data_IF_607686532585
#
_entry.id   IF_607686532585
#
_cell.length_a   1.000
_cell.length_b   1.000
_cell.length_c   1.000
_cell.angle_alpha   90.00
_cell.angle_beta   90.00
_cell.angle_gamma   90.00
#
_symmetry.space_group_name_H-M   'P 1'
#
loop_
_entity.id
_entity.type
_entity.pdbx_description
1 polymer ?
#
# COMPACT_ATOMS: atom_id res chain seq x y z
N UNK A 1 -7.14 -19.23 -17.15
CA UNK A 1 -6.90 -17.64 -16.88
C UNK A 1 -7.98 -17.07 -15.59
N UNK A 2 -7.16 -16.46 -15.50
CA UNK A 2 -7.60 -15.48 -14.03
C UNK A 2 -8.31 -13.85 -14.18
N UNK A 3 -8.67 -13.28 -13.24
CA UNK A 3 -9.15 -11.81 -13.37
C UNK A 3 -8.51 -11.16 -12.09
N UNK A 4 -8.37 -9.66 -12.58
CA UNK A 4 -7.69 -8.94 -11.62
C UNK A 4 -8.16 -7.72 -10.88
N UNK A 5 -8.52 -6.96 -10.07
CA UNK A 5 -8.85 -5.95 -9.98
C UNK A 5 -7.88 -5.06 -8.87
N UNK A 6 -7.81 -4.02 -9.40
CA UNK A 6 -6.52 -2.68 -8.58
C UNK A 6 -7.61 -2.25 -7.76
N UNK A 7 -7.35 -1.08 -6.87
CA UNK A 7 -7.51 -0.12 -6.24
C UNK A 7 -8.77 1.24 -6.92
N UNK A 8 -8.39 0.84 -8.17
CA UNK A 8 -9.17 1.93 -9.33
C UNK A 8 -10.73 0.82 -9.81
N UNK A 9 -10.55 0.30 -9.62
CA UNK A 9 -11.64 -1.10 -9.75
C UNK A 9 -12.31 -1.49 -8.64
N UNK A 10 -11.71 -1.70 -7.00
CA UNK A 10 -11.79 -1.95 -6.36
C UNK A 10 -11.41 -1.37 -5.11
N UNK A 11 -12.08 -0.18 -5.47
CA UNK A 11 -12.01 0.55 -3.50
C UNK A 11 -11.63 0.35 -2.51
N UNK A 12 -12.26 -0.88 -2.04
CA UNK A 12 -11.55 -1.05 -0.74
C UNK A 12 -10.23 -1.64 -0.24
N UNK A 13 -9.25 -1.58 -1.66
CA UNK A 13 -8.40 -2.21 -1.92
C UNK A 13 -7.63 -0.49 -1.34
N UNK A 14 -7.85 0.18 -1.68
CA UNK A 14 -7.58 1.57 -1.11
C UNK A 14 -7.32 2.02 0.35
N UNK A 15 -8.01 1.47 1.10
CA UNK A 15 -7.95 1.31 2.76
C UNK A 15 -7.09 1.33 3.00
N UNK A 16 -6.07 1.93 3.74
CA UNK A 16 -4.99 2.21 4.36
C UNK A 16 -4.64 0.67 5.30
N UNK A 17 -5.70 0.64 6.16
CA UNK A 17 -5.52 -0.29 7.37
C UNK A 17 -6.63 -1.71 6.56
N UNK A 18 -7.07 -1.50 5.74
CA UNK A 18 -7.45 -2.79 4.81
C UNK A 18 -6.42 -4.32 4.94
N UNK A 19 -5.33 -4.34 4.98
CA UNK A 19 -4.25 -5.07 5.10
C UNK A 19 -3.70 -5.97 6.01
N UNK A 20 -3.64 -4.81 7.10
CA UNK A 20 -3.94 -5.10 8.76
C UNK A 20 -5.22 -6.03 9.04
N UNK A 21 -6.22 -5.43 8.91
CA UNK A 21 -7.56 -6.43 9.17
C UNK A 21 -7.68 -7.37 8.59
N UNK A 22 -7.65 -7.65 7.27
CA UNK A 22 -7.54 -9.03 6.74
C UNK A 22 -6.46 -9.95 6.80
N UNK A 23 -4.95 -9.18 7.57
CA UNK A 23 -4.15 -9.91 7.58
C UNK A 23 -4.67 -10.56 9.16
N UNK A 24 -5.47 -10.17 10.20
CA UNK A 24 -5.55 -10.19 11.41
C UNK A 24 -6.43 -11.37 11.43
N UNK A 25 -7.66 -11.55 10.27
CA UNK A 25 -8.00 -12.42 10.41
C UNK A 25 -8.04 -13.47 9.63
N UNK A 26 -6.61 -13.85 8.81
CA UNK A 26 -6.29 -14.82 8.32
C UNK A 26 -5.43 -15.27 9.46
N UNK A 27 -4.59 -14.85 9.76
CA UNK A 27 -3.92 -15.39 10.69
C UNK A 27 -4.54 -15.85 12.04
N UNK A 28 -6.18 -15.64 12.61
CA UNK A 28 -6.70 -16.67 12.92
C UNK A 28 -7.36 -17.83 12.33
N UNK A 29 -7.08 -17.97 11.18
CA UNK A 29 -7.96 -18.79 10.63
C UNK A 29 -7.31 -19.96 9.29
N UNK A 30 -5.59 -19.63 9.40
CA UNK A 30 -5.21 -20.07 8.70
C UNK A 30 -5.30 -21.87 8.87
N UNK A 31 -5.88 -22.42 9.70
CA UNK A 31 -6.08 -24.00 9.67
C UNK A 31 -7.40 -24.21 8.70
N UNK A 32 -8.68 -23.44 8.00
CA UNK A 32 -9.26 -23.44 7.61
C UNK A 32 -9.19 -22.60 6.37
N UNK A 33 -7.72 -23.55 5.40
CA UNK A 33 -7.26 -23.25 4.13
C UNK A 33 -7.27 -21.42 3.62
N UNK A 34 -7.10 -20.86 4.59
CA UNK A 34 -6.53 -19.58 4.50
C UNK A 34 -5.07 -19.61 4.77
N UNK A 35 -3.92 -18.94 3.64
CA UNK A 35 -2.78 -18.80 3.39
C UNK A 35 -2.41 -17.40 3.35
N UNK A 36 -0.95 -17.08 4.31
CA UNK A 36 -0.44 -15.86 4.06
C UNK A 36 1.07 -16.23 3.66
N UNK A 37 1.62 -15.18 2.72
CA UNK A 37 3.03 -15.34 2.42
C UNK A 37 3.60 -13.78 2.45
N UNK A 38 4.38 -13.66 2.68
CA UNK A 38 5.47 -12.58 2.66
C UNK A 38 6.98 -12.75 2.49
N UNK A 39 7.45 -12.15 1.26
CA UNK A 39 8.82 -12.62 0.43
C UNK A 39 9.38 -10.89 0.57
N UNK A 40 10.91 -11.18 1.00
CA UNK A 40 11.33 -10.24 0.58
C UNK A 40 12.16 -10.01 -0.73
N UNK A 41 11.76 -8.97 -1.28
CA UNK A 41 11.97 -8.57 -2.45
C UNK A 41 13.62 -7.67 -2.65
N UNK A 42 13.75 -7.29 -1.75
CA UNK A 42 14.96 -6.00 -1.88
C UNK A 42 14.85 -5.04 -0.51
N UNK A 43 15.77 -4.41 -0.82
CA UNK A 43 16.54 -3.06 0.47
C UNK A 43 16.05 -1.68 -0.54
N UNK A 44 15.59 -0.40 -0.28
CA UNK A 44 15.54 0.52 -0.61
C UNK A 44 16.20 1.59 0.29
N UNK A 45 17.45 2.19 -0.15
CA UNK A 45 17.95 3.17 0.61
C UNK A 45 17.62 5.37 -0.21
N UNK A 46 17.07 5.43 1.58
CA UNK A 46 16.89 6.75 1.11
C UNK A 46 18.36 7.91 1.09
N UNK A 47 18.76 8.23 -0.06
CA UNK A 47 19.73 9.26 0.58
C UNK A 47 18.68 10.94 0.44
N UNK A 48 19.47 11.45 0.96
CA UNK A 48 18.90 13.20 1.33
C UNK A 48 19.98 13.74 0.14
N UNK A 49 19.39 14.89 -0.37
CA UNK A 49 19.91 15.97 -1.38
C UNK A 49 21.13 16.46 -0.12
N UNK A 50 22.40 17.31 -0.73
CA UNK A 50 23.20 18.17 -0.13
C UNK A 50 22.34 19.30 0.45
N UNK A 51 21.36 20.09 -0.53
CA UNK A 51 20.59 21.10 0.20
C UNK A 51 19.91 20.67 1.07
N UNK A 52 19.27 19.79 1.38
CA UNK A 52 18.57 19.47 2.26
C UNK A 52 19.36 18.71 3.60
N UNK A 53 20.32 18.09 3.38
CA UNK A 53 21.05 18.08 4.47
C UNK A 53 21.83 19.35 5.18
N UNK A 54 21.89 20.31 4.23
CA UNK A 54 22.37 21.74 4.96
C UNK A 54 21.26 22.55 5.83
N UNK A 55 20.60 22.60 4.83
CA UNK A 55 19.23 23.13 5.65
C UNK A 55 18.73 22.66 6.83
N UNK A 56 18.80 21.14 7.10
CA UNK A 56 18.71 20.46 8.04
C UNK A 56 19.83 20.71 9.47
N UNK A 57 20.89 21.18 9.09
CA UNK A 57 21.51 21.15 9.78
C UNK A 57 22.08 22.91 10.30
N UNK A 58 21.72 23.60 9.57
CA UNK A 58 21.16 24.89 9.49
C UNK A 58 20.03 25.11 10.88
N UNK A 59 19.18 24.15 10.56
CA UNK A 59 17.77 24.76 11.89
C UNK A 59 17.82 23.35 13.08
N UNK A 60 19.07 22.76 12.75
CA UNK A 60 19.04 21.72 14.06
C UNK A 60 20.29 21.38 14.59
N UNK A 61 20.52 20.71 15.74
CA UNK A 61 21.77 20.53 16.19
C UNK A 61 22.41 19.14 15.60
N UNK A 62 21.90 18.91 14.30
CA UNK A 62 22.18 17.70 14.06
C UNK A 62 23.58 17.48 13.30
N UNK A 63 24.38 16.80 13.42
CA UNK A 63 25.41 16.85 12.53
C UNK A 63 25.83 16.27 11.26
N UNK A 64 25.17 14.77 11.49
CA UNK A 64 24.69 14.17 10.13
C UNK A 64 23.70 13.52 9.98
N UNK A 65 22.70 13.69 9.41
CA UNK A 65 21.82 12.91 8.56
C UNK A 65 21.86 11.15 8.59
N UNK A 66 21.66 10.09 9.02
CA UNK A 66 21.60 8.85 8.78
C UNK A 66 20.82 8.52 7.37
N UNK A 67 21.35 8.35 6.52
CA UNK A 67 20.40 7.21 5.81
C UNK A 67 19.60 6.37 5.72
N UNK A 68 18.18 6.37 5.78
CA UNK A 68 17.12 5.66 5.95
C UNK A 68 16.88 4.67 4.91
N UNK A 69 16.87 3.25 5.23
CA UNK A 69 16.69 2.14 4.27
C UNK A 69 15.52 1.63 4.65
N UNK A 70 14.72 1.36 3.80
CA UNK A 70 13.43 0.05 3.51
C UNK A 70 13.51 -0.70 3.14
N UNK A 71 12.59 -1.99 4.01
CA UNK A 71 12.74 -3.69 3.22
C UNK A 71 11.79 -3.80 2.35
N UNK A 72 11.72 -3.98 1.20
CA UNK A 72 10.66 -4.17 -0.07
C UNK A 72 10.15 -5.39 0.15
N UNK A 73 8.82 -5.72 0.30
CA UNK A 73 8.53 -7.29 0.66
C UNK A 73 7.32 -7.31 -0.43
N UNK A 74 7.10 -8.38 -1.10
CA UNK A 74 5.83 -8.77 -1.67
C UNK A 74 5.32 -9.35 -0.69
N UNK A 75 3.73 -9.41 -0.36
CA UNK A 75 2.67 -9.45 0.59
C UNK A 75 1.74 -10.54 -0.23
N UNK A 76 1.12 -11.60 0.29
CA UNK A 76 -0.31 -12.07 -0.29
C UNK A 76 -0.63 -12.79 0.82
N UNK A 77 -2.42 -13.01 0.61
CA UNK A 77 -3.08 -13.63 1.60
C UNK A 77 -3.85 -14.55 0.39
N UNK A 78 -4.27 -15.42 0.62
CA UNK A 78 -5.27 -16.27 -0.09
C UNK A 78 -6.28 -17.24 0.90
N UNK A 79 -7.08 -17.84 -0.41
CA UNK A 79 -7.98 -18.60 0.12
C UNK A 79 -8.28 -19.76 -1.06
N UNK A 80 -7.90 -20.84 -0.57
CA UNK A 80 -7.93 -21.79 -1.55
C UNK A 80 -9.66 -22.78 -1.57
N UNK A 81 -9.57 -23.14 -2.77
CA UNK A 81 -10.96 -23.60 -2.75
C UNK A 81 -11.76 -22.85 -4.17
N UNK A 82 -12.94 -23.55 -3.98
CA UNK A 82 -13.79 -23.28 -5.45
C UNK A 82 -14.45 -21.60 -4.84
N UNK A 83 -14.12 -21.33 -4.04
CA UNK A 83 -14.51 -19.33 -3.92
C UNK A 83 -12.56 -19.27 -3.86
N UNK A 84 -11.87 -19.70 -4.23
CA UNK A 84 -10.66 -19.02 -4.74
C UNK A 84 -10.20 -17.80 -4.88
N UNK A 85 -9.65 -16.39 -3.68
CA UNK A 85 -9.54 -15.39 -4.38
C UNK A 85 -7.42 -15.36 -3.61
N UNK A 86 -6.91 -14.61 -4.10
CA UNK A 86 -5.59 -13.74 -3.73
C UNK A 86 -5.62 -12.11 -3.57
N UNK A 87 -5.46 -11.62 -2.27
CA UNK A 87 -4.57 -10.41 -2.40
C UNK A 87 -3.54 -10.33 -2.44
N UNK A 88 -2.85 -9.02 -3.17
CA UNK A 88 -1.35 -8.80 -2.92
C UNK A 88 -1.53 -7.97 -3.14
N UNK A 89 0.15 -7.58 -2.20
CA UNK A 89 0.18 -5.93 -1.63
C UNK A 89 1.89 -6.03 -1.69
N UNK A 90 2.48 -4.69 -1.98
CA UNK A 90 3.51 -4.71 -1.45
C UNK A 90 3.37 -3.72 -0.06
N UNK A 91 4.63 -3.92 0.20
CA UNK A 91 5.01 -3.63 2.17
C UNK A 91 6.38 -3.28 2.23
N UNK A 92 6.34 -1.38 2.51
CA UNK A 92 7.57 -1.31 2.81
C UNK A 92 8.03 -1.41 4.13
N UNK A 93 8.94 -1.81 5.17
CA UNK A 93 9.30 -1.49 6.02
C UNK A 93 10.55 -0.38 6.64
N UNK A 94 10.78 0.58 7.49
CA UNK A 94 11.27 0.81 7.80
C UNK A 94 12.70 0.59 8.86
N UNK A 95 13.72 0.12 8.28
CA UNK A 95 15.10 -0.66 8.63
C UNK A 95 15.76 0.40 9.55
N UNK A 96 15.68 0.45 11.61
CA UNK A 96 16.52 1.32 11.87
C UNK A 96 17.79 1.13 12.57
N UNK A 97 18.62 0.05 11.19
CA UNK A 97 19.53 -0.34 12.46
C UNK A 97 20.72 0.25 11.28
N UNK A 98 22.07 0.40 11.68
CA UNK A 98 22.83 0.68 11.23
C UNK A 98 23.36 -0.36 9.53
N UNK A 99 23.29 0.08 8.71
CA UNK A 99 23.78 -0.84 7.48
C UNK A 99 25.43 -0.80 7.08
N UNK A 100 25.42 -1.88 6.82
CA UNK A 100 26.95 -2.12 6.25
C UNK A 100 27.48 -1.72 4.61
N UNK A 101 28.00 -0.69 4.99
CA UNK A 101 28.29 0.67 3.92
C UNK A 101 28.75 -0.12 2.48
N UNK A 102 29.34 -1.66 2.58
CA UNK A 102 29.64 -1.97 1.26
C UNK A 102 28.49 -2.85 0.93
N UNK A 103 27.49 -3.41 1.44
CA UNK A 103 26.46 -4.56 1.08
C UNK A 103 25.25 -4.05 1.23
N UNK A 104 24.93 -2.46 2.05
CA UNK A 104 23.64 -2.16 2.00
C UNK A 104 22.75 -2.87 2.69
N UNK A 105 22.95 -3.65 3.57
CA UNK A 105 22.77 -4.74 4.28
C UNK A 105 22.28 -4.48 6.04
N UNK A 106 21.15 -4.77 6.62
CA UNK A 106 21.18 -4.40 8.11
C UNK A 106 22.37 -5.08 8.83
N UNK A 107 23.25 -4.15 9.76
CA UNK A 107 24.47 -5.08 10.95
C UNK A 107 23.26 -5.56 11.77
N UNK A 108 23.36 -6.80 12.66
CA UNK A 108 22.85 -7.22 13.50
C UNK A 108 21.20 -7.61 13.54
N UNK A 109 20.35 -7.87 14.70
CA UNK A 109 19.37 -7.94 14.69
C UNK A 109 18.60 -6.24 13.90
N UNK A 110 17.38 -6.99 13.18
CA UNK A 110 16.53 -6.17 12.12
C UNK A 110 15.54 -5.12 13.33
N UNK A 111 15.95 -3.67 13.78
CA UNK A 111 14.79 -3.00 14.59
C UNK A 111 14.30 -2.19 13.48
N UNK A 112 13.25 -2.86 13.38
CA UNK A 112 11.87 -2.45 12.40
C UNK A 112 11.41 -1.18 13.50
N UNK A 113 10.77 -0.23 12.78
CA UNK A 113 10.34 0.94 12.92
C UNK A 113 8.79 0.10 11.73
N UNK A 114 8.13 0.11 13.41
CA UNK A 114 6.48 -0.53 13.17
C UNK A 114 5.66 -0.03 12.41
N UNK A 115 5.84 0.96 10.92
CA UNK A 115 5.40 1.56 10.34
C UNK A 115 5.48 1.07 8.86
N UNK A 116 4.61 0.07 8.53
CA UNK A 116 4.54 -0.99 7.33
C UNK A 116 3.35 0.29 6.67
N UNK A 117 4.36 0.24 5.18
CA UNK A 117 3.06 1.24 4.32
C UNK A 117 2.93 -0.03 2.85
N UNK A 118 1.72 -0.01 3.25
CA UNK A 118 1.10 -1.39 2.15
C UNK A 118 0.80 -0.13 0.63
N UNK A 119 1.10 -0.96 -0.49
CA UNK A 119 0.88 -0.16 -1.79
C UNK A 119 -0.09 -1.66 -2.99
N UNK A 120 0.16 -0.95 -3.98
CA UNK A 120 0.07 -1.85 -4.93
C UNK A 120 -0.76 -3.05 -4.79
N UNK A 121 -1.77 -2.84 -4.06
CA UNK A 121 -2.98 -3.77 -3.70
C UNK A 121 -3.86 -4.38 -4.60
N UNK A 122 -3.58 -5.84 -4.74
CA UNK A 122 -4.27 -6.34 -6.12
C UNK A 122 -5.15 -7.55 -5.91
N UNK A 123 -6.46 -7.78 -6.25
CA UNK A 123 -7.05 -8.89 -6.06
C UNK A 123 -7.05 -9.92 -7.06
N UNK A 124 -6.94 -11.14 -7.04
CA UNK A 124 -6.83 -11.87 -7.94
C UNK A 124 -8.12 -13.06 -7.82
N UNK A 125 -8.71 -13.54 -8.89
CA UNK A 125 -9.45 -14.36 -9.01
C UNK A 125 -9.40 -15.12 -9.90
N UNK A 126 -10.34 -16.66 -9.96
CA UNK A 126 -10.47 -17.27 -11.18
C UNK A 126 -11.60 -17.07 -11.56
N UNK A 127 -12.65 -16.56 -11.22
CA UNK A 127 -14.30 -16.39 -10.97
C UNK A 127 -14.25 -14.98 -11.86
N UNK A 128 -15.03 -14.43 -12.94
CA UNK A 128 -15.09 -13.43 -13.67
C UNK A 128 -15.62 -12.39 -12.68
N UNK A 129 -16.86 -13.06 -12.05
CA UNK A 129 -17.31 -12.01 -10.57
C UNK A 129 -16.54 -11.79 -9.28
N UNK A 130 -15.42 -12.23 -9.55
CA UNK A 130 -14.88 -12.51 -7.88
C UNK A 130 -14.62 -11.34 -7.22
N UNK A 131 -14.49 -9.65 -7.91
CA UNK A 131 -14.65 -8.81 -6.95
C UNK A 131 -15.76 -8.99 -6.08
N UNK A 132 -16.89 -9.28 -7.02
CA UNK A 132 -18.25 -9.27 -5.91
C UNK A 132 -18.36 -10.52 -4.76
N UNK A 133 -18.30 -11.23 -5.35
CA UNK A 133 -18.18 -12.60 -4.24
C UNK A 133 -17.13 -12.42 -3.77
N UNK A 134 -15.92 -11.41 -3.66
CA UNK A 134 -15.14 -11.30 -2.37
C UNK A 134 -15.13 -9.89 -1.38
N UNK A 135 -15.68 -9.26 -2.33
CA UNK A 135 -17.11 -7.70 -1.44
C UNK A 135 -17.49 -8.71 -0.32
N UNK A 136 -18.62 -9.34 -1.09
CA UNK A 136 -19.44 -9.59 -0.05
C UNK A 136 -18.79 -10.35 1.02
N UNK A 137 -18.16 -11.49 0.89
CA UNK A 137 -17.16 -12.30 1.52
C UNK A 137 -16.71 -11.44 2.59
N UNK A 138 -16.40 -9.58 2.43
CA UNK A 138 -15.64 -9.08 3.22
C UNK A 138 -16.60 -8.26 4.38
N UNK A 139 -17.89 -8.24 3.70
CA UNK A 139 -19.10 -7.74 4.57
C UNK A 139 -19.15 -8.91 5.39
N UNK A 140 -19.54 -10.07 4.97
CA UNK A 140 -19.84 -11.27 5.97
C UNK A 140 -18.70 -11.48 7.43
N UNK A 141 -17.72 -11.72 6.89
CA UNK A 141 -16.82 -11.42 8.05
C UNK A 141 -16.49 -10.31 8.47
N UNK A 142 -17.33 -8.85 8.60
CA UNK A 142 -17.13 -7.87 9.33
C UNK A 142 -16.17 -7.34 8.79
N UNK A 143 -15.24 -7.17 7.63
CA UNK A 143 -13.85 -6.64 7.50
C UNK A 143 -14.53 -5.31 6.73
N UNK A 144 -15.43 -5.54 6.22
CA UNK A 144 -15.84 -3.55 5.74
C UNK A 144 -16.96 -3.55 6.18
N UNK A 145 -17.33 -2.17 6.10
CA UNK A 145 -18.65 -1.50 6.52
C UNK A 145 -19.08 -1.10 5.40
N UNK A 146 -20.37 -0.62 5.71
CA UNK A 146 -21.74 -0.11 4.28
C UNK A 146 -21.05 1.40 4.52
N UNK A 147 -20.36 1.69 5.24
CA UNK A 147 -19.96 3.10 4.83
C UNK A 147 -18.47 3.29 3.71
N UNK A 148 -18.17 2.09 3.81
CA UNK A 148 -16.61 1.74 3.12
C UNK A 148 -17.19 1.85 1.25
N UNK A 149 -18.51 1.80 0.46
CA UNK A 149 -18.70 1.89 -0.86
C UNK A 149 -19.52 3.60 -0.96
N UNK A 150 -19.21 4.62 -0.56
CA UNK A 150 -19.84 5.69 -1.13
C UNK A 150 -19.43 5.74 -2.81
N UNK A 151 -20.81 4.56 -3.40
CA UNK A 151 -20.61 5.36 -4.67
C UNK A 151 -20.45 6.63 -5.48
N UNK A 152 -20.18 7.45 -5.15
CA UNK A 152 -20.34 9.05 -5.50
C UNK A 152 -18.63 9.70 -6.00
N UNK A 153 -18.27 9.11 -7.20
CA UNK A 153 -17.38 9.86 -7.89
C UNK A 153 -17.27 9.52 -9.47
N UNK A 154 -18.29 8.86 -9.86
CA UNK A 154 -18.86 8.51 -11.36
C UNK A 154 -19.93 8.93 -11.45
N UNK A 155 -19.87 9.90 -11.72
CA UNK A 155 -21.02 11.24 -12.39
C UNK A 155 -20.59 12.29 -12.49
N UNK A 156 -19.44 12.44 -13.50
CA UNK A 156 -19.86 13.72 -14.46
C UNK A 156 -19.09 13.45 -15.74
N UNK A 157 -18.72 13.68 -17.19
CA UNK A 157 -18.09 14.27 -18.03
C UNK A 157 -17.33 15.34 -18.05
N UNK A 158 -16.07 15.07 -18.60
CA UNK A 158 -15.65 16.43 -18.78
C UNK A 158 -16.13 17.74 -18.85
N UNK A 159 -16.44 18.61 -18.01
CA UNK A 159 -16.68 20.35 -18.74
C UNK A 159 -15.65 20.82 -18.38
N UNK A 160 -14.71 21.25 -19.65
CA UNK A 160 -14.18 22.47 -19.96
C UNK A 160 -13.95 23.37 -19.16
N UNK A 161 -11.94 23.48 -18.96
CA UNK A 161 -11.41 24.59 -18.69
C UNK A 161 -11.64 25.71 -19.53
N UNK A 162 -12.62 26.39 -19.69
CA UNK A 162 -13.00 28.05 -19.91
C UNK A 162 -11.99 28.73 -19.21
N UNK A 163 -11.21 29.46 -19.18
CA UNK A 163 -10.34 30.21 -19.39
C UNK A 163 -11.06 31.62 -19.52
N UNK A 164 -11.76 32.63 -18.08
CA UNK A 164 -12.18 33.53 -18.59
C UNK A 164 -10.95 35.20 -18.99
N UNK A 165 -11.02 35.35 -20.18
CA UNK A 165 -10.06 36.24 -20.66
C UNK A 165 -11.17 37.85 -20.17
N UNK A 166 -10.42 38.05 -18.90
CA UNK A 166 -10.00 39.86 -18.87
C UNK A 166 -9.37 40.43 -19.53
N UNK A 167 -10.24 41.49 -20.19
CA UNK A 167 -9.64 42.30 -20.61
C UNK A 167 -11.15 43.63 -20.96
N UNK A 168 -11.19 44.11 -20.22
CA UNK A 168 -11.46 45.80 -20.30
C UNK A 168 -10.67 46.81 -20.30
N UNK A 169 -9.36 47.59 -20.79
CA UNK A 169 -8.85 48.92 -21.04
C UNK A 169 -10.09 49.40 -21.59
N UNK A 170 -10.49 50.73 -21.27
CA UNK A 170 -11.17 51.82 -21.69
C UNK A 170 -10.71 52.87 -21.15
N UNK A 171 -9.61 53.68 -22.28
CA UNK A 171 -9.21 55.01 -22.53
C UNK A 171 -9.78 55.67 -21.82
#
# INVERSE_FOLDING_TARGET
>A
MGFTWSVRELRVLEDPNFIDRLGHYIHGQQSNGYRFAMDVMGYKAMYYSKEFEDLVKSESTISTLKTEVQQVCRGAFSKLGAESWEVSFKAEALIRNELDPNTHLPIGEIDYATDLIYSNTILYSVSENGDVLFTDWLKTHGLIGKSDFSKKVFSQPEAEFTIPLQGNIAL
#
